data_IF_135681603771
#
_entry.id   IF_135681603771
#
_cell.length_a   1.000
_cell.length_b   1.000
_cell.length_c   1.000
_cell.angle_alpha   90.00
_cell.angle_beta   90.00
_cell.angle_gamma   90.00
#
_symmetry.space_group_name_H-M   'P 1'
#
loop_
_entity.id
_entity.type
_entity.pdbx_description
1 polymer ?
#
# COMPACT_ATOMS: atom_id res chain seq x y z
N UNK A 1 21.88 -5.55 23.82
CA UNK A 1 21.43 -4.16 24.24
C UNK A 1 21.73 -3.10 22.93
N UNK A 2 21.06 -3.14 21.64
CA UNK A 2 21.37 -2.04 20.60
C UNK A 2 21.30 -0.84 21.16
N UNK A 3 21.47 0.32 21.85
CA UNK A 3 21.21 1.43 21.90
C UNK A 3 21.68 2.62 20.47
N UNK A 4 20.79 2.64 20.19
CA UNK A 4 20.69 3.11 18.70
C UNK A 4 20.42 4.76 18.73
N UNK A 5 20.51 5.41 19.57
CA UNK A 5 20.82 6.69 19.69
C UNK A 5 21.99 7.37 19.13
N UNK A 6 21.49 8.20 17.72
CA UNK A 6 22.17 8.73 17.13
C UNK A 6 23.11 9.40 18.14
N UNK A 7 24.28 10.11 17.93
CA UNK A 7 25.50 9.00 16.94
C UNK A 7 25.95 8.38 16.70
N UNK A 8 25.88 7.46 17.36
CA UNK A 8 26.61 5.89 17.81
C UNK A 8 26.23 4.78 17.52
N UNK A 9 25.60 5.06 16.82
CA UNK A 9 25.63 3.80 15.29
C UNK A 9 26.98 3.54 14.52
N UNK A 10 27.70 2.50 15.37
CA UNK A 10 28.88 1.88 15.35
C UNK A 10 30.05 2.05 16.23
N UNK A 11 29.79 2.72 17.52
CA UNK A 11 30.53 3.00 18.21
C UNK A 11 30.33 2.03 20.05
N UNK A 12 29.25 1.42 19.61
CA UNK A 12 28.69 0.23 20.86
C UNK A 12 29.37 -0.52 20.38
N UNK A 13 30.61 -1.16 21.09
CA UNK A 13 31.08 -2.41 21.38
C UNK A 13 30.40 -3.24 22.69
N UNK A 14 29.64 -3.75 22.80
CA UNK A 14 28.69 -4.97 23.23
C UNK A 14 29.10 -6.02 23.57
N UNK A 15 29.95 -6.91 23.17
CA UNK A 15 30.62 -7.96 23.10
C UNK A 15 29.67 -8.57 21.59
N UNK A 16 28.82 -8.59 21.42
CA UNK A 16 27.75 -9.20 20.40
C UNK A 16 27.91 -8.61 19.53
N UNK A 17 27.13 -9.04 18.09
CA UNK A 17 27.41 -8.78 16.49
C UNK A 17 26.75 -7.34 16.39
N UNK A 18 27.98 -6.97 16.01
CA UNK A 18 27.83 -5.13 15.41
C UNK A 18 26.83 -5.06 13.94
N UNK A 19 25.56 -4.26 14.51
CA UNK A 19 24.74 -3.74 13.51
C UNK A 19 25.61 -3.28 12.59
N UNK A 20 26.27 -3.34 11.72
CA UNK A 20 26.94 -2.38 10.73
C UNK A 20 26.31 -1.74 9.48
N UNK A 21 25.80 -1.23 9.25
CA UNK A 21 25.53 -0.35 8.07
C UNK A 21 26.20 0.05 7.10
N UNK A 22 26.72 -1.21 5.82
CA UNK A 22 27.28 -1.39 5.04
C UNK A 22 27.69 -0.14 3.76
N UNK A 23 28.89 0.55 3.84
CA UNK A 23 29.04 1.57 3.01
C UNK A 23 29.97 1.33 2.14
N UNK A 24 29.29 0.86 0.82
CA UNK A 24 30.65 0.02 -0.25
C UNK A 24 30.70 1.36 -1.36
N UNK A 25 29.64 2.39 -1.21
CA UNK A 25 29.55 3.63 -2.16
C UNK A 25 29.28 4.71 -1.78
N UNK A 26 29.16 6.19 -2.17
CA UNK A 26 28.12 7.01 -1.45
C UNK A 26 26.85 6.90 -1.53
N UNK A 27 26.21 6.49 -2.16
CA UNK A 27 25.16 6.17 -2.16
C UNK A 27 24.80 5.36 -0.89
N UNK A 28 25.49 4.24 0.04
CA UNK A 28 25.40 4.14 1.39
C UNK A 28 25.40 4.64 2.28
N UNK A 29 26.83 5.69 2.15
CA UNK A 29 26.84 6.85 3.25
C UNK A 29 25.49 7.99 2.79
N UNK A 30 24.84 8.19 1.80
CA UNK A 30 23.63 9.08 2.18
C UNK A 30 22.61 8.03 2.97
N UNK A 31 22.63 6.97 2.63
CA UNK A 31 21.51 6.17 2.89
C UNK A 31 22.01 6.07 4.31
N UNK A 32 23.29 5.62 4.78
CA UNK A 32 23.30 5.57 6.28
C UNK A 32 22.89 6.75 7.44
N UNK A 33 23.00 8.40 6.74
CA UNK A 33 22.96 9.70 7.37
C UNK A 33 21.85 9.62 7.10
N UNK A 34 20.98 9.18 6.37
CA UNK A 34 19.57 8.94 6.10
C UNK A 34 18.77 8.73 7.35
N UNK A 35 19.11 7.40 7.40
CA UNK A 35 18.60 6.41 8.60
C UNK A 35 19.01 6.88 10.03
N UNK A 36 19.92 7.90 10.10
CA UNK A 36 20.24 8.38 11.66
C UNK A 36 19.70 9.32 11.91
N UNK A 37 18.93 10.20 10.81
CA UNK A 37 18.45 11.20 11.16
C UNK A 37 17.28 11.15 11.34
N UNK A 38 16.91 9.94 10.66
CA UNK A 38 15.38 9.51 10.49
C UNK A 38 14.78 8.30 11.73
N UNK A 39 16.03 8.26 11.93
CA UNK A 39 15.31 6.85 13.28
C UNK A 39 15.04 8.29 14.90
N UNK A 40 13.77 8.11 14.77
CA UNK A 40 13.04 8.41 16.03
C UNK A 40 12.78 7.52 17.09
N UNK A 41 11.83 7.83 17.80
CA UNK A 41 11.44 6.96 18.79
C UNK A 41 10.14 5.51 18.56
N UNK A 42 9.66 6.38 17.60
CA UNK A 42 8.47 5.22 17.17
C UNK A 42 9.51 4.11 15.62
N UNK A 43 10.33 4.81 15.07
CA UNK A 43 10.92 4.02 14.08
C UNK A 43 12.22 3.19 14.71
N UNK A 44 12.47 3.91 16.20
CA UNK A 44 12.83 2.83 17.26
C UNK A 44 13.17 1.77 17.56
N UNK A 45 11.47 1.45 17.54
CA UNK A 45 10.37 -0.14 18.04
C UNK A 45 10.65 -0.82 17.01
N UNK A 46 11.21 -0.78 15.64
CA UNK A 46 11.58 -1.88 14.87
C UNK A 46 12.43 -2.82 15.20
N UNK A 47 13.47 -2.22 16.16
CA UNK A 47 14.47 -2.89 16.76
C UNK A 47 14.17 -4.06 17.58
N UNK A 48 13.28 -3.40 18.34
CA UNK A 48 12.39 -4.61 19.44
C UNK A 48 11.47 -5.53 19.08
N UNK A 49 10.64 -5.36 17.74
CA UNK A 49 9.68 -6.03 17.25
C UNK A 49 10.34 -7.56 16.82
N UNK A 50 9.91 -8.97 16.63
CA UNK A 50 10.09 -9.75 15.96
C UNK A 50 10.11 -9.95 14.58
N UNK A 51 8.62 -8.99 13.65
CA UNK A 51 8.51 -8.81 12.19
C UNK A 51 8.19 -8.03 12.23
N UNK A 52 8.37 -7.59 10.92
CA UNK A 52 8.36 -5.85 10.71
C UNK A 52 6.95 -5.76 9.39
N UNK A 53 6.75 -4.89 9.60
CA UNK A 53 5.29 -4.29 7.88
C UNK A 53 6.24 -2.85 7.88
N UNK A 54 7.00 -2.55 7.01
CA UNK A 54 7.12 -1.36 5.66
C UNK A 54 6.17 -1.14 5.49
N UNK A 55 5.50 0.47 5.33
CA UNK A 55 4.72 0.75 5.20
C UNK A 55 4.78 2.60 4.22
N UNK A 56 4.04 3.06 3.43
CA UNK A 56 4.38 4.26 2.76
C UNK A 56 4.00 5.37 3.38
N UNK A 57 2.83 4.86 4.06
CA UNK A 57 1.93 6.01 4.56
C UNK A 57 0.84 5.75 5.84
N UNK A 58 0.41 6.67 6.26
CA UNK A 58 -0.53 6.91 7.87
C UNK A 58 -2.27 6.35 7.24
N UNK A 59 -2.18 5.50 5.82
CA UNK A 59 -3.46 4.93 5.60
C UNK A 59 -3.17 3.40 5.86
N UNK A 60 -1.91 2.83 5.46
CA UNK A 60 -1.39 1.30 5.77
C UNK A 60 -1.49 1.33 7.08
N UNK A 61 -0.57 2.41 7.97
CA UNK A 61 -0.10 2.02 9.23
C UNK A 61 -1.80 1.90 9.91
N UNK A 62 -2.84 2.59 9.65
CA UNK A 62 -4.10 2.93 10.37
C UNK A 62 -4.71 1.66 10.36
N UNK A 63 -4.75 1.26 9.02
CA UNK A 63 -5.65 0.01 8.32
C UNK A 63 -4.84 -1.27 8.70
N UNK A 64 -3.73 -1.50 8.85
CA UNK A 64 -3.45 -2.75 8.57
C UNK A 64 -3.53 -3.70 10.11
N UNK A 65 -3.48 -3.39 11.45
CA UNK A 65 -3.62 -3.86 12.67
C UNK A 65 -5.44 -4.50 12.33
N UNK A 66 -6.24 -3.71 11.84
CA UNK A 66 -7.80 -4.03 11.79
C UNK A 66 -7.81 -5.29 10.99
N UNK A 67 -7.09 -4.72 9.71
CA UNK A 67 -7.04 -5.87 8.74
C UNK A 67 -6.78 -7.53 8.73
N UNK A 68 -5.66 -7.40 9.86
CA UNK A 68 -5.10 -8.54 10.10
C UNK A 68 -6.30 -9.05 11.28
N UNK A 69 -7.12 -8.80 11.95
CA UNK A 69 -8.12 -9.00 12.94
C UNK A 69 -9.38 -9.78 12.20
N UNK A 70 -9.64 -8.96 11.05
CA UNK A 70 -10.79 -9.65 9.60
C UNK A 70 -10.25 -10.48 9.26
N UNK A 71 -8.59 -11.56 9.13
CA UNK A 71 -7.76 -12.92 9.18
C UNK A 71 -7.67 -13.21 10.12
N UNK A 72 -8.46 -12.93 11.31
CA UNK A 72 -8.00 -13.65 12.82
C UNK A 72 -6.72 -14.24 13.19
N UNK A 73 -5.92 -12.79 12.89
CA UNK A 73 -4.44 -12.55 13.40
C UNK A 73 -4.98 -11.17 14.29
N UNK A 74 -3.69 -11.41 15.26
CA UNK A 74 -3.72 -10.22 16.24
C UNK A 74 -1.78 -9.64 15.73
N UNK A 75 -1.49 -8.12 15.13
CA UNK A 75 -0.55 -7.75 15.10
C UNK A 75 0.51 -8.35 16.28
N UNK A 76 -0.36 -7.63 17.52
CA UNK A 76 0.39 -6.84 18.88
C UNK A 76 1.27 -8.50 19.32
N UNK A 77 0.03 -9.35 19.15
CA UNK A 77 0.12 -11.21 19.87
C UNK A 77 1.20 -11.68 18.98
N UNK A 78 1.15 -11.69 17.80
CA UNK A 78 2.44 -11.92 16.61
C UNK A 78 3.75 -11.20 16.49
N UNK A 79 4.07 -10.08 17.49
CA UNK A 79 4.66 -9.20 17.80
C UNK A 79 5.49 -8.94 16.42
N UNK A 80 4.57 -8.40 15.39
CA UNK A 80 4.78 -7.77 14.50
C UNK A 80 4.21 -6.37 14.46
N UNK A 81 5.11 -5.47 14.57
CA UNK A 81 5.47 -3.66 14.43
C UNK A 81 4.86 -3.55 12.57
N UNK A 82 4.23 -2.31 12.56
CA UNK A 82 3.49 -1.84 11.37
C UNK A 82 4.83 -0.07 11.37
N UNK A 83 5.67 -0.10 10.55
CA UNK A 83 6.63 1.06 10.34
C UNK A 83 6.08 2.27 9.27
N UNK A 84 5.47 2.98 9.65
CA UNK A 84 5.44 3.98 8.26
C UNK A 84 6.22 4.64 7.78
N UNK A 85 7.04 4.72 7.03
CA UNK A 85 8.54 5.27 5.86
C UNK A 85 8.12 6.56 5.91
N UNK A 86 7.09 6.97 5.69
CA UNK A 86 6.95 8.71 4.96
C UNK A 86 7.14 8.68 3.77
N UNK A 87 6.90 7.73 3.15
CA UNK A 87 7.32 7.48 1.50
C UNK A 87 7.46 6.25 1.12
N UNK A 88 8.68 5.97 0.08
CA UNK A 88 8.88 4.90 -0.27
C UNK A 88 10.54 5.19 -0.24
N UNK A 89 10.54 5.00 0.93
CA UNK A 89 12.10 4.94 1.71
C UNK A 89 13.26 4.00 2.08
N UNK A 90 11.92 2.70 2.00
CA UNK A 90 12.33 1.76 2.50
C UNK A 90 13.95 1.22 2.03
N UNK A 91 14.34 0.99 1.15
CA UNK A 91 16.05 0.03 0.87
C UNK A 91 16.79 1.32 1.88
N UNK A 92 16.81 2.44 2.47
CA UNK A 92 17.40 2.70 3.34
C UNK A 92 17.72 2.06 4.51
N UNK A 93 16.44 1.77 4.81
CA UNK A 93 16.44 1.16 6.66
C UNK A 93 16.43 -0.67 6.20
N UNK A 94 16.27 -1.26 4.97
CA UNK A 94 16.16 -2.77 4.70
C UNK A 94 17.76 -3.15 4.82
N UNK A 95 18.46 -2.11 4.73
CA UNK A 95 20.09 -2.39 4.71
C UNK A 95 20.45 -2.63 6.32
N UNK A 96 19.25 -2.47 7.04
CA UNK A 96 20.07 -3.23 9.10
C UNK A 96 19.53 -4.45 8.47
N UNK A 97 18.89 -5.01 8.24
CA UNK A 97 18.25 -6.14 7.94
C UNK A 97 18.27 -6.90 7.34
N UNK A 98 19.19 -6.60 5.98
CA UNK A 98 19.68 -7.77 4.98
C UNK A 98 20.12 -8.82 5.39
N UNK A 99 19.69 -9.93 5.75
CA UNK A 99 20.63 -10.98 5.99
C UNK A 99 21.62 -11.89 4.99
N UNK A 100 21.52 -10.90 3.86
CA UNK A 100 22.91 -11.43 2.89
C UNK A 100 23.95 -10.47 3.17
N UNK A 101 23.92 -9.66 4.52
CA UNK A 101 25.12 -9.02 4.75
C UNK A 101 25.96 -9.87 6.49
N UNK A 102 26.26 -10.12 6.77
CA UNK A 102 26.54 -10.72 8.16
C UNK A 102 26.45 -9.96 9.29
N UNK A 103 26.26 -9.17 9.47
CA UNK A 103 26.21 -7.86 10.34
C UNK A 103 25.05 -7.38 10.74
N UNK A 104 23.98 -7.95 10.38
CA UNK A 104 22.69 -7.22 10.74
C UNK A 104 21.59 -7.78 11.11
N UNK A 105 20.24 -7.15 11.30
CA UNK A 105 19.56 -8.05 12.44
C UNK A 105 18.80 -8.70 11.57
N UNK A 106 18.38 -10.12 11.69
CA UNK A 106 17.63 -11.36 11.51
C UNK A 106 16.21 -11.01 11.79
N UNK A 107 15.13 -9.76 10.99
CA UNK A 107 14.09 -10.10 11.20
C UNK A 107 13.10 -10.65 9.53
N UNK A 108 12.15 -10.99 10.08
CA UNK A 108 11.42 -11.21 8.71
C UNK A 108 10.47 -9.82 8.68
N UNK A 109 10.50 -8.71 7.51
CA UNK A 109 10.01 -7.71 6.40
C UNK A 109 9.60 -7.96 5.75
N UNK A 110 7.70 -7.44 5.57
CA UNK A 110 6.90 -7.37 4.50
C UNK A 110 7.28 -5.62 4.61
N UNK A 111 7.51 -5.29 2.88
CA UNK A 111 7.12 -3.99 2.36
C UNK A 111 6.14 -4.18 1.51
N UNK A 112 4.79 -3.05 2.15
CA UNK A 112 3.74 -2.75 1.22
C UNK A 112 4.27 -1.60 0.32
N UNK A 113 3.95 -1.63 -0.68
CA UNK A 113 3.88 -0.22 -1.56
C UNK A 113 3.18 -0.18 -2.85
N UNK A 114 2.51 0.75 -3.33
CA UNK A 114 1.53 1.34 -3.94
C UNK A 114 1.87 0.87 -5.40
N UNK A 115 1.25 0.09 -6.66
CA UNK A 115 1.75 -0.32 -7.72
C UNK A 115 1.59 1.32 -8.47
N UNK A 116 1.38 1.78 -8.53
CA UNK A 116 0.52 3.08 -9.09
C UNK A 116 1.09 3.11 -10.57
N UNK A 117 0.11 2.94 -11.40
CA UNK A 117 0.39 2.45 -12.76
C UNK A 117 1.05 4.15 -13.40
N UNK A 118 1.80 4.33 -14.11
CA UNK A 118 2.19 5.58 -15.03
C UNK A 118 2.04 5.21 -16.01
N UNK A 119 2.09 6.31 -16.84
CA UNK A 119 2.57 5.86 -18.47
C UNK A 119 3.20 7.65 -18.97
N UNK A 120 3.66 7.41 -20.31
CA UNK A 120 4.97 8.76 -20.76
C UNK A 120 4.40 8.22 -22.16
N UNK A 121 4.04 9.87 -22.60
CA UNK A 121 3.97 9.37 -24.14
C UNK A 121 5.72 9.49 -24.86
N UNK A 122 5.22 8.72 -25.98
CA UNK A 122 6.38 8.40 -26.66
C UNK A 122 7.81 9.86 -27.63
N UNK A 123 7.07 10.83 -26.64
CA UNK A 123 7.75 12.05 -27.48
C UNK A 123 9.11 12.41 -26.16
N UNK A 124 10.17 13.50 -27.15
CA UNK A 124 10.79 14.11 -26.15
C UNK A 124 10.25 14.48 -25.61
N UNK A 125 11.27 14.65 -23.88
CA UNK A 125 11.59 15.78 -22.90
C UNK A 125 9.88 15.51 -21.97
N UNK A 126 8.61 14.17 -22.06
CA UNK A 126 7.70 13.91 -21.29
C UNK A 126 7.99 13.58 -20.69
N UNK A 127 7.39 14.05 -19.27
CA UNK A 127 7.23 13.10 -18.32
C UNK A 127 6.34 12.08 -17.93
N UNK A 128 6.51 10.75 -16.48
CA UNK A 128 5.73 9.70 -16.56
C UNK A 128 4.11 10.46 -16.02
N UNK A 129 3.27 10.74 -16.59
CA UNK A 129 1.68 10.72 -15.60
C UNK A 129 1.37 9.03 -15.23
N UNK A 130 0.06 9.71 -14.15
CA UNK A 130 -0.30 8.66 -13.34
C UNK A 130 -1.38 8.30 -13.87
N UNK A 131 -1.50 7.07 -14.06
CA UNK A 131 -2.59 6.68 -14.90
C UNK A 131 -3.74 5.40 -14.62
N UNK A 132 -4.66 4.82 -14.90
CA UNK A 132 -5.57 3.76 -14.11
C UNK A 132 -5.16 2.74 -14.63
N UNK A 133 -5.63 1.34 -13.88
CA UNK A 133 -5.14 0.17 -14.70
C UNK A 133 -5.63 0.06 -15.91
N UNK A 134 -6.73 0.04 -16.11
CA UNK A 134 -7.78 0.08 -17.62
C UNK A 134 -7.38 1.12 -19.02
N UNK A 135 -6.54 1.78 -18.17
CA UNK A 135 -5.54 2.65 -19.09
C UNK A 135 -4.20 2.44 -19.57
N UNK A 136 -3.48 1.26 -18.95
CA UNK A 136 -2.51 0.49 -18.95
C UNK A 136 -2.38 -0.15 -19.90
N UNK A 137 -1.41 -0.03 -20.41
CA UNK A 137 -1.03 -0.93 -21.92
C UNK A 137 -2.51 -0.76 -23.09
N UNK A 138 -2.58 -0.26 -23.47
CA UNK A 138 -3.98 0.05 -24.07
C UNK A 138 -3.82 1.02 -25.41
N UNK A 139 -2.83 1.54 -25.65
CA UNK A 139 -1.67 2.26 -26.93
C UNK A 139 -0.69 2.34 -26.45
N UNK A 140 0.57 1.04 -26.62
CA UNK A 140 1.67 1.33 -26.51
C UNK A 140 2.10 1.48 -27.89
N UNK A 141 1.50 2.00 -28.58
CA UNK A 141 2.08 2.78 -30.06
C UNK A 141 2.50 4.35 -29.36
N UNK A 142 1.85 5.03 -28.55
CA UNK A 142 1.64 6.53 -28.32
C UNK A 142 2.30 6.42 -27.20
N UNK A 143 2.39 5.48 -26.00
CA UNK A 143 2.58 5.89 -24.93
C UNK A 143 3.65 4.55 -24.27
N UNK A 144 4.98 4.74 -23.69
CA UNK A 144 4.88 3.56 -22.50
C UNK A 144 4.94 3.54 -21.27
N UNK A 145 4.57 2.31 -20.58
CA UNK A 145 4.18 2.41 -19.29
C UNK A 145 5.22 1.79 -18.10
N UNK A 146 4.75 1.89 -17.18
CA UNK A 146 5.55 1.44 -16.42
C UNK A 146 4.68 1.34 -15.11
N UNK A 147 4.64 0.21 -13.68
CA UNK A 147 4.54 0.37 -12.54
C UNK A 147 5.98 0.57 -11.77
N UNK A 148 5.52 1.31 -10.59
CA UNK A 148 6.62 2.01 -9.87
C UNK A 148 6.91 0.49 -8.58
N UNK A 149 6.76 -0.06 -8.53
CA UNK A 149 7.14 -1.19 -7.76
C UNK A 149 7.70 -2.32 -8.29
N UNK A 150 7.76 -2.28 -9.46
CA UNK A 150 8.45 -3.46 -10.11
C UNK A 150 9.78 -3.52 -9.77
N UNK A 151 10.83 -2.84 -10.01
CA UNK A 151 12.29 -2.87 -9.44
C UNK A 151 11.75 -4.02 -8.08
N UNK A 152 11.53 -3.05 -7.21
CA UNK A 152 11.92 -3.78 -5.76
C UNK A 152 11.14 -5.23 -5.57
N UNK A 153 9.79 -5.34 -6.15
CA UNK A 153 9.21 -6.79 -6.33
C UNK A 153 10.14 -7.39 -6.84
N UNK A 154 10.69 -7.52 -7.54
CA UNK A 154 11.96 -8.13 -8.83
C UNK A 154 12.77 -8.47 -7.74
N UNK A 155 13.55 -7.22 -7.43
CA UNK A 155 14.88 -7.76 -6.40
C UNK A 155 15.00 -8.45 -5.13
N UNK A 156 13.65 -7.90 -4.66
CA UNK A 156 13.04 -9.02 -3.01
C UNK A 156 12.53 -10.21 -3.51
N UNK A 157 12.35 -10.84 -4.29
CA UNK A 157 11.38 -11.79 -5.34
C UNK A 157 12.01 -13.32 -4.28
N UNK A 158 13.31 -13.21 -4.06
CA UNK A 158 13.91 -15.01 -3.61
C UNK A 158 14.34 -14.30 -2.56
N UNK A 159 14.48 -13.34 -1.67
CA UNK A 159 15.07 -12.90 -0.55
C UNK A 159 14.54 -13.02 0.75
N UNK A 160 15.81 -13.99 1.18
CA UNK A 160 15.49 -14.99 2.56
C UNK A 160 14.23 -14.12 3.78
N UNK A 161 14.75 -13.36 3.95
CA UNK A 161 13.82 -12.22 5.14
C UNK A 161 13.27 -11.06 4.35
N UNK A 162 12.74 -10.73 3.28
CA UNK A 162 12.45 -9.34 2.62
C UNK A 162 11.55 -9.53 1.56
N UNK A 163 10.77 -9.09 1.64
CA UNK A 163 9.27 -9.08 0.23
C UNK A 163 9.06 -7.93 0.32
N UNK A 164 8.57 -7.77 -1.05
CA UNK A 164 8.13 -6.55 -1.46
C UNK A 164 6.19 -7.24 -1.99
N UNK A 165 5.30 -6.46 -1.32
CA UNK A 165 3.74 -6.58 -1.62
C UNK A 165 3.26 -5.54 -2.51
N UNK A 166 2.76 -5.62 -3.19
CA UNK A 166 1.56 -4.67 -3.57
C UNK A 166 0.53 -5.28 -4.71
N UNK A 167 -0.03 -4.18 -4.99
CA UNK A 167 -1.93 -4.53 -5.64
C UNK A 167 -1.32 -5.23 -6.93
N UNK A 168 -2.77 -6.19 -7.61
CA UNK A 168 -2.57 -6.82 -8.61
C UNK A 168 -1.53 -5.42 -10.14
N UNK A 169 -1.43 -6.20 -10.89
CA UNK A 169 -0.18 -5.63 -12.07
C UNK A 169 -1.43 -5.44 -12.81
N UNK A 170 -2.75 -5.90 -12.95
CA UNK A 170 -3.91 -6.05 -14.02
C UNK A 170 -4.61 -4.91 -13.89
N UNK A 171 -4.94 -4.95 -12.43
CA UNK A 171 -6.72 -4.14 -11.90
C UNK A 171 -6.50 -3.65 -10.57
N UNK A 172 -5.02 -3.32 -10.13
CA UNK A 172 -4.93 -2.51 -8.74
C UNK A 172 -4.52 -1.41 -9.18
N UNK A 173 -3.95 -0.36 -8.33
CA UNK A 173 -3.32 1.30 -8.11
C UNK A 173 -3.17 1.11 -6.97
N UNK A 174 -4.08 1.59 -5.88
CA UNK A 174 -3.59 2.28 -4.61
C UNK A 174 -4.71 1.46 -3.89
N UNK A 175 -4.13 1.65 -2.22
CA UNK A 175 -4.87 0.94 -1.38
C UNK A 175 -5.94 1.32 -1.04
N UNK A 176 -6.69 2.72 -1.27
CA UNK A 176 -8.05 3.03 -1.37
C UNK A 176 -8.58 2.41 -2.19
N UNK A 177 -7.82 2.62 -3.89
CA UNK A 177 -8.53 2.01 -4.89
C UNK A 177 -9.19 0.67 -4.77
N UNK A 178 -8.11 -0.21 -4.64
CA UNK A 178 -8.04 -1.75 -4.27
C UNK A 178 -9.35 -1.91 -3.25
N UNK A 179 -9.56 -1.44 -2.00
CA UNK A 179 -10.29 -1.69 -0.98
C UNK A 179 -11.48 -1.32 -1.14
N UNK A 180 -12.31 -0.47 -2.29
CA UNK A 180 -13.26 -0.30 -2.89
C UNK A 180 -13.37 -1.20 -4.27
N UNK A 181 -12.22 -1.52 -4.90
CA UNK A 181 -12.56 -2.55 -5.89
C UNK A 181 -12.93 -3.36 -5.64
N UNK A 182 -12.36 -4.18 -4.48
CA UNK A 182 -12.49 -5.85 -4.14
C UNK A 182 -13.66 -5.71 -2.87
N UNK A 183 -14.58 -4.44 -2.30
CA UNK A 183 -15.74 -4.16 -2.00
C UNK A 183 -16.67 -3.16 -2.49
N UNK A 184 -16.88 -3.60 -3.72
CA UNK A 184 -17.69 -2.54 -4.51
C UNK A 184 -19.06 -2.44 -3.97
N UNK A 185 -19.80 -3.63 -3.16
CA UNK A 185 -20.92 -3.60 -2.29
C UNK A 185 -21.00 -2.64 -0.83
N UNK A 186 -19.94 -2.82 -0.23
CA UNK A 186 -19.73 -2.86 1.14
C UNK A 186 -20.08 -1.36 1.67
N UNK A 187 -20.75 -1.28 2.17
CA UNK A 187 -21.49 -0.12 2.68
C UNK A 187 -20.26 0.96 4.19
N UNK A 188 -19.47 -0.21 4.47
CA UNK A 188 -18.85 0.48 5.70
C UNK A 188 -17.59 1.43 5.00
N UNK A 189 -17.38 1.39 3.26
CA UNK A 189 -16.37 2.29 2.74
C UNK A 189 -17.16 3.58 2.63
N UNK A 190 -18.19 3.47 2.85
CA UNK A 190 -19.02 5.00 3.16
C UNK A 190 -18.86 6.01 4.21
N UNK A 191 -17.83 6.15 4.65
CA UNK A 191 -17.60 7.15 5.72
C UNK A 191 -17.80 8.63 5.68
N UNK A 192 -18.19 9.26 6.71
CA UNK A 192 -18.33 10.91 6.25
C UNK A 192 -17.45 11.01 5.66
N UNK A 193 -15.80 11.15 5.99
CA UNK A 193 -14.97 11.37 4.91
C UNK A 193 -14.41 11.44 3.24
N UNK A 194 -16.00 10.50 3.07
CA UNK A 194 -16.37 10.47 1.53
C UNK A 194 -16.82 11.62 1.22
N UNK A 195 -16.18 12.47 0.15
CA UNK A 195 -16.77 13.62 -0.12
C UNK A 195 -18.32 13.66 -1.34
N UNK A 196 -18.22 12.56 -2.07
CA UNK A 196 -19.33 12.47 -2.77
C UNK A 196 -20.27 11.38 -2.54
N UNK A 197 -20.65 10.91 -1.16
CA UNK A 197 -21.12 9.72 -0.62
C UNK A 197 -22.47 9.74 -1.11
N UNK A 198 -23.30 10.29 -1.49
CA UNK A 198 -24.88 10.32 -2.62
C UNK A 198 -24.69 9.92 -3.20
N UNK A 199 -23.81 10.31 -4.41
CA UNK A 199 -23.04 10.14 -5.61
C UNK A 199 -22.48 8.37 -5.97
N UNK A 200 -21.58 8.22 -5.06
CA UNK A 200 -21.35 6.90 -4.43
C UNK A 200 -22.20 5.94 -3.87
N UNK A 201 -23.02 6.26 -3.14
CA UNK A 201 -23.92 5.62 -2.99
C UNK A 201 -24.68 5.08 -3.96
N UNK A 202 -25.39 5.74 -4.31
CA UNK A 202 -26.02 5.86 -5.94
C UNK A 202 -25.79 5.02 -7.20
N UNK A 203 -24.09 4.65 -7.31
CA UNK A 203 -23.70 4.02 -8.04
C UNK A 203 -23.47 2.64 -7.73
N UNK A 204 -23.37 2.69 -6.50
CA UNK A 204 -23.05 1.38 -5.85
C UNK A 204 -24.40 0.64 -5.96
N UNK A 205 -25.78 1.57 -5.95
CA UNK A 205 -27.02 0.78 -5.86
C UNK A 205 -27.06 -0.09 -7.68
N UNK A 206 -26.55 0.17 -8.98
CA UNK A 206 -26.47 -0.04 -10.10
C UNK A 206 -25.71 -0.63 -10.53
N UNK A 207 -26.25 -1.60 -11.07
CA UNK A 207 -25.43 -2.88 -12.05
C UNK A 207 -25.49 -2.63 -13.40
N UNK A 208 -26.19 -1.85 -13.51
CA UNK A 208 -26.03 -1.37 -15.52
C UNK A 208 -24.87 -0.37 -15.40
N UNK A 209 -24.09 -0.44 -16.14
CA UNK A 209 -22.53 0.25 -16.36
C UNK A 209 -23.45 2.03 -16.69
N UNK A 210 -24.05 1.96 -17.97
CA UNK A 210 -24.50 3.12 -18.68
C UNK A 210 -24.84 4.25 -17.59
N UNK A 211 -26.06 3.38 -16.91
CA UNK A 211 -26.82 3.97 -15.63
C UNK A 211 -25.65 4.47 -14.71
N UNK A 212 -25.03 3.92 -14.14
CA UNK A 212 -23.93 4.22 -12.95
C UNK A 212 -22.75 5.03 -13.88
N UNK A 213 -22.56 5.12 -15.32
CA UNK A 213 -21.99 6.55 -15.30
C UNK A 213 -22.54 7.57 -15.56
N UNK A 214 -24.33 7.44 -16.08
CA UNK A 214 -25.40 8.90 -15.55
C UNK A 214 -25.54 9.44 -14.09
N UNK A 215 -24.84 8.38 -13.10
CA UNK A 215 -24.67 9.08 -11.55
C UNK A 215 -23.82 10.22 -11.47
N UNK A 216 -22.60 9.48 -12.17
CA UNK A 216 -21.44 10.53 -11.91
C UNK A 216 -21.44 12.10 -12.31
N UNK A 217 -21.55 13.14 -11.93
CA UNK A 217 -21.38 14.20 -11.96
C UNK A 217 -20.17 14.73 -12.64
N UNK A 218 -20.60 15.89 -13.47
CA UNK A 218 -19.65 15.99 -15.28
C UNK A 218 -18.71 17.31 -14.40
N UNK A 219 -17.59 16.32 -14.69
CA UNK A 219 -16.07 16.91 -14.55
C UNK A 219 -15.36 16.51 -15.31
N UNK A 220 -14.11 17.09 -15.25
CA UNK A 220 -12.95 16.14 -16.62
C UNK A 220 -12.19 15.37 -16.02
N UNK A 221 -12.31 14.65 -14.77
CA UNK A 221 -11.51 13.97 -14.61
C UNK A 221 -12.49 12.60 -14.26
N UNK A 222 -13.87 12.92 -14.54
CA UNK A 222 -14.96 12.07 -14.71
C UNK A 222 -15.04 11.26 -16.13
N UNK A 223 -14.88 12.49 -16.59
CA UNK A 223 -15.26 12.34 -18.43
C UNK A 223 -13.94 11.18 -18.68
N UNK A 224 -12.67 11.58 -18.11
CA UNK A 224 -11.72 10.85 -18.54
C UNK A 224 -12.10 9.44 -17.93
N UNK A 225 -12.31 9.16 -16.58
CA UNK A 225 -12.67 7.82 -16.01
C UNK A 225 -13.74 7.32 -16.99
N UNK A 226 -14.90 7.69 -17.18
CA UNK A 226 -15.93 7.20 -18.51
C UNK A 226 -15.13 6.79 -19.90
N UNK A 227 -14.79 7.55 -19.69
CA UNK A 227 -14.11 7.36 -21.75
C UNK A 227 -13.21 6.17 -21.97
N UNK A 228 -12.62 6.45 -20.82
CA UNK A 228 -11.28 5.23 -20.60
C UNK A 228 -11.91 4.06 -20.17
N UNK A 229 -12.21 4.00 -19.17
CA UNK A 229 -13.56 2.45 -18.93
C UNK A 229 -13.98 2.00 -20.08
N UNK A 230 -15.09 3.10 -20.73
CA UNK A 230 -15.45 2.42 -22.37
C UNK A 230 -15.14 1.97 -23.27
N UNK A 231 -13.57 2.49 -23.12
CA UNK A 231 -12.69 1.88 -24.34
C UNK A 231 -12.02 0.58 -23.53
N UNK A 232 -12.00 0.58 -22.53
CA UNK A 232 -11.01 -0.93 -22.00
C UNK A 232 -11.86 -2.29 -22.81
N UNK A 233 -10.79 -3.29 -22.87
CA UNK A 233 -11.62 -4.60 -22.97
C UNK A 233 -11.84 -5.23 -21.63
N UNK A 234 -12.22 -5.27 -20.61
CA UNK A 234 -12.42 -5.52 -19.45
C UNK A 234 -14.15 -6.29 -19.00
N UNK A 235 -14.34 -7.31 -18.71
CA UNK A 235 -15.61 -7.37 -18.69
C UNK A 235 -16.54 -6.00 -17.78
N UNK A 236 -18.02 -6.30 -18.13
CA UNK A 236 -18.90 -5.25 -17.33
C UNK A 236 -18.60 -5.39 -15.63
N UNK A 237 -18.62 -6.20 -15.14
CA UNK A 237 -18.05 -6.60 -13.58
C UNK A 237 -16.77 -5.44 -13.18
N UNK A 238 -15.57 -6.23 -14.22
CA UNK A 238 -14.39 -5.53 -14.09
C UNK A 238 -14.21 -3.90 -14.00
N UNK A 239 -15.27 -3.64 -14.95
CA UNK A 239 -15.74 -2.04 -15.53
C UNK A 239 -16.19 -1.09 -14.52
N UNK A 240 -17.40 -2.10 -13.79
CA UNK A 240 -18.38 -1.47 -12.16
C UNK A 240 -17.08 -1.53 -11.32
N UNK A 241 -16.23 -2.59 -10.85
CA UNK A 241 -15.81 -2.59 -9.74
C UNK A 241 -14.48 -1.11 -10.25
N UNK A 242 -13.86 -0.98 -11.18
CA UNK A 242 -12.96 -0.09 -11.48
C UNK A 242 -13.61 1.03 -11.39
N UNK A 243 -14.61 1.14 -12.30
CA UNK A 243 -15.51 2.83 -12.11
C UNK A 243 -15.79 3.42 -10.55
N UNK A 244 -16.46 2.11 -9.61
CA UNK A 244 -16.67 2.86 -8.44
C UNK A 244 -14.97 2.81 -7.45
N UNK A 245 -14.40 2.04 -7.93
CA UNK A 245 -12.76 1.99 -7.29
C UNK A 245 -12.58 3.67 -7.55
N UNK A 246 -12.37 3.90 -9.34
CA UNK A 246 -11.62 5.44 -9.07
C UNK A 246 -12.49 6.34 -8.58
N UNK A 247 -13.81 6.17 -8.64
CA UNK A 247 -14.80 7.73 -7.97
C UNK A 247 -14.53 7.34 -6.36
N UNK A 248 -13.89 6.43 -5.83
CA UNK A 248 -13.99 6.56 -4.50
C UNK A 248 -12.66 7.27 -4.46
N UNK A 249 -11.36 6.51 -4.94
CA UNK A 249 -9.93 6.92 -4.81
C UNK A 249 -9.88 8.60 -5.52
N UNK A 250 -11.26 9.38 -5.94
CA UNK A 250 -11.25 10.54 -6.01
C UNK A 250 -12.41 11.34 -5.03
N UNK A 251 -12.21 10.94 -3.94
CA UNK A 251 -13.43 11.49 -3.02
C UNK A 251 -13.52 11.01 -1.79
N UNK A 252 -11.82 10.59 -1.22
CA UNK A 252 -11.21 10.38 -0.55
C UNK A 252 -10.12 10.75 0.16
N UNK A 253 -9.83 11.82 1.50
CA UNK A 253 -9.16 12.37 1.54
C UNK A 253 -7.93 11.35 2.42
N UNK A 254 -6.98 10.59 1.97
CA UNK A 254 -6.16 9.38 2.23
C UNK A 254 -6.12 9.29 4.15
N UNK A 255 -5.58 10.39 4.50
CA UNK A 255 -5.23 9.91 6.56
C UNK A 255 -6.39 9.83 6.71
N UNK A 256 -7.68 11.08 6.79
CA UNK A 256 -8.79 10.70 7.29
C UNK A 256 -10.01 9.98 6.93
N UNK A 257 -9.84 9.20 5.90
CA UNK A 257 -10.56 8.22 5.69
C UNK A 257 -10.38 6.96 6.04
N UNK A 258 -9.03 6.85 6.30
CA UNK A 258 -8.40 6.06 6.91
C UNK A 258 -8.75 5.92 8.18
N UNK A 259 -8.38 6.88 9.17
CA UNK A 259 -9.00 6.93 10.47
C UNK A 259 -10.46 6.97 10.82
N UNK A 260 -11.21 6.95 9.96
CA UNK A 260 -12.84 6.81 9.81
C UNK A 260 -13.01 5.26 10.01
N UNK A 261 -12.40 5.06 8.79
CA UNK A 261 -12.44 3.67 8.17
C UNK A 261 -12.06 2.65 9.25
N UNK A 262 -11.09 2.90 9.73
CA UNK A 262 -10.35 2.33 10.97
C UNK A 262 -11.38 1.99 11.96
N UNK A 263 -12.03 3.30 12.60
CA UNK A 263 -13.31 2.84 13.28
C UNK A 263 -14.20 2.24 12.90
N UNK A 264 -14.99 2.63 11.85
CA UNK A 264 -16.22 1.54 11.24
C UNK A 264 -15.59 0.04 11.17
N UNK A 265 -14.58 -0.31 10.89
CA UNK A 265 -14.02 -1.52 10.76
C UNK A 265 -14.05 -2.41 11.93
N UNK A 266 -13.47 -1.67 12.80
CA UNK A 266 -13.57 -2.37 14.12
C UNK A 266 -14.81 -2.43 15.04
N UNK A 267 -15.55 -1.32 14.65
CA UNK A 267 -17.05 -1.38 15.41
C UNK A 267 -18.04 -2.91 14.57
N UNK A 268 -17.50 -2.67 13.16
CA UNK A 268 -18.23 -4.32 12.74
C UNK A 268 -17.45 -5.50 12.94
N UNK A 269 -16.29 -5.45 13.42
CA UNK A 269 -15.94 -6.74 14.23
C UNK A 269 -16.41 -7.09 15.45
N UNK A 270 -16.54 -6.33 16.18
CA UNK A 270 -17.40 -5.84 17.40
C UNK A 270 -18.80 -6.33 18.08
N UNK A 271 -19.32 -6.26 16.30
CA UNK A 271 -20.70 -7.23 16.24
C UNK A 271 -20.70 -8.60 16.54
N UNK A 272 -21.80 -9.23 16.84
CA UNK A 272 -21.97 -10.86 16.70
C UNK A 272 -21.43 -11.39 15.01
N UNK A 273 -21.37 -12.36 14.95
CA UNK A 273 -20.91 -12.63 13.84
C UNK A 273 -21.75 -12.85 12.70
N UNK A 274 -23.28 -13.09 13.06
CA UNK A 274 -24.23 -13.10 12.38
C UNK A 274 -24.71 -11.39 11.69
N UNK A 275 -24.53 -10.29 12.68
CA UNK A 275 -24.45 -8.93 12.26
C UNK A 275 -23.99 -8.55 11.47
N UNK A 276 -22.41 -8.97 11.45
CA UNK A 276 -21.52 -8.34 10.53
C UNK A 276 -21.49 -8.06 8.99
N UNK A 277 -21.39 -6.97 8.63
CA UNK A 277 -21.45 -6.81 7.29
C UNK A 277 -20.05 -7.30 6.66
N UNK A 278 -19.84 -8.02 5.37
CA UNK A 278 -18.54 -8.98 5.08
C UNK A 278 -17.96 -7.05 4.42
N UNK A 279 -16.40 -7.95 4.45
CA UNK A 279 -15.68 -7.02 4.04
C UNK A 279 -13.95 -7.94 3.84
N UNK A 280 -13.77 -7.90 3.05
CA UNK A 280 -12.78 -8.55 2.03
C UNK A 280 -11.33 -7.06 2.21
N UNK A 281 -10.16 -8.19 2.94
CA UNK A 281 -9.37 -7.33 2.70
C UNK A 281 -8.30 -7.80 1.71
N UNK A 282 -8.32 -6.42 0.95
CA UNK A 282 -7.05 -6.50 -0.16
C UNK A 282 -6.32 -7.93 -0.10
N UNK A 283 -6.40 -8.33 -1.08
CA UNK A 283 -5.65 -9.91 -1.55
C UNK A 283 -4.07 -10.12 -1.58
N UNK A 284 -3.57 -8.54 -1.88
CA UNK A 284 -2.15 -8.64 -1.57
C UNK A 284 -1.50 -8.19 -0.29
N UNK A 285 -2.66 -7.70 1.02
CA UNK A 285 -2.07 -7.69 2.25
C UNK A 285 -2.57 -9.00 2.74
N UNK A 286 -3.41 -9.89 2.11
CA UNK A 286 -3.76 -11.25 2.42
C UNK A 286 -2.44 -12.26 2.22
N UNK A 287 -1.74 -11.80 1.12
CA UNK A 287 -0.57 -12.45 0.65
C UNK A 287 0.56 -12.13 2.17
N UNK A 288 0.65 -10.77 1.97
CA UNK A 288 1.80 -10.03 2.57
C UNK A 288 1.69 -10.85 4.03
N UNK A 289 0.69 -10.59 5.05
CA UNK A 289 0.52 -11.20 6.13
C UNK A 289 0.72 -12.86 6.57
N UNK A 290 0.32 -13.55 5.22
CA UNK A 290 0.37 -14.93 5.16
C UNK A 290 1.88 -15.04 5.00
N UNK A 291 2.90 -14.64 4.16
CA UNK A 291 4.18 -14.79 4.24
C UNK A 291 4.55 -14.16 5.38
N UNK A 292 4.52 -13.36 6.14
CA UNK A 292 4.93 -13.17 7.24
C UNK A 292 5.05 -13.76 8.31
N UNK A 293 3.70 -14.55 8.64
CA UNK A 293 3.12 -14.83 9.79
C UNK A 293 3.63 -16.64 9.60
N UNK A 294 4.14 -17.06 8.55
CA UNK A 294 4.24 -18.33 8.22
C UNK A 294 5.89 -18.66 8.97
#
# INVERSE_FOLDING_TARGET
>A
LICLTSPVLGQINVGYPRVIYKEDNDDDVVSKQYVQRFIDATKADMFFANKLIFVEGVAEELLLPVFARYLNKNLTDEHVLVVNMGGRYFNHFLKLFDTNNPYTINKKIVCLTDIDPCRKKNEPDEDYEACYPYEYNIDTANYNYKHHADTEVAQYAAHPNIRFYRQDVTYGKTLEYDIMRENPDCELLLTNSVSNLKEIKAMMAEQDMNKMMSKMRNSEANTRIKTSIGASKWTDEEKRKALLASRYLNSVSKGSNALELNVVLMANLDKPVADRKEFHVPQYIVNALTWLLS
#
